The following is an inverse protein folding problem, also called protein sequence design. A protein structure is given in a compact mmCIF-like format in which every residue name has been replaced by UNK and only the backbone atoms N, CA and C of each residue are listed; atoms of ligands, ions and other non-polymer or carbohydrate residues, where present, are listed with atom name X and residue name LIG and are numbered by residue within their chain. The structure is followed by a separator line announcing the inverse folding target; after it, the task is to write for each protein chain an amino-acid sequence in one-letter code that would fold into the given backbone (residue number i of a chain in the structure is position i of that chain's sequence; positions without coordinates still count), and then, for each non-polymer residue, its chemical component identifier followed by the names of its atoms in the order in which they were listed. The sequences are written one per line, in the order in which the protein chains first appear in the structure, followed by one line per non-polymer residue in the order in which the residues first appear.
data_IF_978329985645
#
_entry.id   IF_978329985645
#
_cell.length_a   1.000
_cell.length_b   1.000
_cell.length_c   1.000
_cell.angle_alpha   90.00
_cell.angle_beta   90.00
_cell.angle_gamma   90.00
#
_symmetry.space_group_name_H-M   'P 1'
#
loop_
_entity.id
_entity.type
_entity.pdbx_description
1 polymer ?
#
# COMPACT_ATOMS: atom_id res chain seq x y z
N UNK A 1 16.53 -3.24 -10.48
CA UNK A 1 17.72 -3.57 -9.60
C UNK A 1 16.11 -3.91 -8.06
N UNK A 2 16.38 -4.62 -6.84
CA UNK A 2 16.02 -4.69 -5.97
C UNK A 2 17.01 -3.72 -4.82
N UNK A 3 15.82 -3.58 -3.46
CA UNK A 3 16.73 -2.81 -2.88
C UNK A 3 16.79 -3.76 -1.13
N UNK A 4 17.93 -3.33 -0.66
CA UNK A 4 18.21 -4.17 0.57
C UNK A 4 17.22 -3.05 1.48
N UNK A 5 16.23 -4.42 2.82
CA UNK A 5 15.52 -3.65 3.93
C UNK A 5 16.47 -3.10 4.71
N UNK A 6 17.96 -3.80 4.93
CA UNK A 6 18.85 -3.18 5.91
C UNK A 6 17.55 -2.81 7.82
N UNK A 7 18.21 -1.74 8.21
CA UNK A 7 17.84 -1.44 9.64
C UNK A 7 16.16 -0.84 9.54
N UNK A 8 15.81 -0.87 7.95
CA UNK A 8 14.40 -0.09 8.18
C UNK A 8 13.27 -0.90 8.64
N UNK A 9 12.89 -0.29 9.72
CA UNK A 9 11.61 -0.55 10.61
C UNK A 9 10.26 0.13 10.17
N UNK A 10 8.78 -0.78 9.75
CA UNK A 10 7.82 0.01 9.86
C UNK A 10 7.18 0.68 11.09
N UNK A 11 7.13 1.63 11.01
CA UNK A 11 6.75 2.55 11.90
C UNK A 11 5.00 2.60 12.23
N UNK A 12 4.28 2.22 10.97
CA UNK A 12 2.98 2.19 11.04
C UNK A 12 2.45 1.19 10.13
N UNK A 13 1.25 0.91 10.15
CA UNK A 13 0.57 -0.03 9.45
C UNK A 13 -0.36 0.87 8.03
N UNK A 14 -0.53 0.74 7.20
CA UNK A 14 -1.16 1.08 5.72
C UNK A 14 -2.16 1.62 6.27
N UNK A 15 -3.24 1.08 6.93
CA UNK A 15 -4.51 1.66 7.53
C UNK A 15 -4.27 2.27 8.89
N UNK A 16 -3.11 2.16 9.28
CA UNK A 16 -3.57 3.40 11.13
C UNK A 16 -3.04 5.08 10.80
N UNK A 17 -2.98 5.27 9.88
CA UNK A 17 -2.83 6.88 9.63
C UNK A 17 -3.96 7.39 9.71
N UNK A 18 -3.51 8.86 10.56
CA UNK A 18 -4.87 9.30 11.01
C UNK A 18 -4.77 10.95 10.65
N UNK A 19 -5.11 12.36 10.85
CA UNK A 19 -5.14 12.92 10.64
C UNK A 19 -4.26 14.00 11.74
N UNK A 20 -4.07 13.55 12.91
CA UNK A 20 -3.10 13.42 13.75
C UNK A 20 -1.41 12.76 13.76
N UNK A 21 -1.42 12.76 12.75
CA UNK A 21 -0.33 11.48 12.52
C UNK A 21 0.30 13.26 11.65
N UNK A 22 -0.20 14.03 11.15
CA UNK A 22 0.03 14.84 10.41
C UNK A 22 1.47 15.80 10.73
N UNK A 23 2.19 15.92 9.82
CA UNK A 23 4.06 16.33 10.39
C UNK A 23 4.65 15.41 10.66
N UNK A 24 4.30 14.05 11.10
CA UNK A 24 5.15 12.96 11.39
C UNK A 24 5.80 12.45 10.56
N UNK A 25 6.98 11.78 10.41
CA UNK A 25 7.74 11.05 9.71
C UNK A 25 7.24 9.61 9.98
N UNK A 26 6.77 8.83 8.81
CA UNK A 26 6.53 7.34 9.01
C UNK A 26 7.02 6.70 7.95
N UNK A 27 7.09 5.28 8.10
CA UNK A 27 7.91 4.51 7.25
C UNK A 27 6.62 3.46 7.15
N UNK A 28 6.15 3.27 5.98
CA UNK A 28 4.94 2.23 5.65
C UNK A 28 5.75 0.61 4.77
N UNK A 29 5.45 -0.31 4.58
CA UNK A 29 5.75 -1.17 4.00
C UNK A 29 4.79 -1.85 3.65
N UNK A 30 4.67 -2.32 2.06
CA UNK A 30 3.04 -3.36 1.73
C UNK A 30 3.58 -3.58 0.07
N UNK A 31 2.50 -3.86 -0.37
CA UNK A 31 2.10 -4.00 -1.90
C UNK A 31 1.53 -3.32 -2.65
N UNK A 32 1.99 -2.46 -3.54
CA UNK A 32 1.66 -1.40 -4.27
C UNK A 32 0.32 -1.73 -5.20
N UNK A 33 -1.25 -1.27 -4.59
CA UNK A 33 -2.34 -2.02 -5.02
C UNK A 33 -2.48 -1.28 -6.27
N UNK A 34 -2.71 0.22 -6.44
CA UNK A 34 -2.43 0.83 -7.72
C UNK A 34 -1.66 2.06 -7.76
N UNK A 35 -1.06 2.33 -9.23
CA UNK A 35 -0.08 3.35 -9.38
C UNK A 35 -1.18 4.52 -10.34
N UNK A 36 -0.87 5.86 -10.26
CA UNK A 36 -1.57 6.61 -10.72
C UNK A 36 -0.53 7.61 -11.24
N UNK A 37 -0.23 7.88 -12.44
CA UNK A 37 0.63 9.09 -12.89
C UNK A 37 -0.25 10.31 -13.51
N UNK A 38 0.85 11.40 -13.07
CA UNK A 38 -0.34 12.48 -12.95
C UNK A 38 1.24 13.73 -13.50
N UNK A 39 2.01 13.12 -14.15
CA UNK A 39 3.36 13.93 -14.73
C UNK A 39 4.04 13.65 -13.62
N UNK A 40 4.26 15.37 -12.99
CA UNK A 40 5.49 15.58 -11.71
C UNK A 40 5.22 15.01 -10.97
N UNK A 41 3.46 14.43 -11.08
CA UNK A 41 3.13 13.86 -9.22
C UNK A 41 2.76 12.41 -9.70
N UNK A 42 3.49 11.71 -8.93
CA UNK A 42 2.90 9.93 -9.04
C UNK A 42 2.57 9.38 -7.48
N UNK A 43 1.12 8.89 -8.05
CA UNK A 43 0.47 8.60 -6.47
C UNK A 43 0.13 7.00 -6.85
N UNK A 44 0.67 6.61 -5.35
CA UNK A 44 0.54 5.08 -5.13
C UNK A 44 -0.05 4.66 -3.85
N UNK A 45 -1.13 3.95 -4.29
CA UNK A 45 -1.96 3.27 -3.48
C UNK A 45 -1.13 1.95 -2.50
N UNK A 46 -0.55 2.34 -1.52
CA UNK A 46 0.55 1.40 -0.58
C UNK A 46 -0.78 0.76 0.41
N UNK A 47 -0.65 -0.71 0.46
CA UNK A 47 -2.06 -2.11 1.24
C UNK A 47 -0.90 -2.46 1.84
N UNK A 48 -1.31 -3.00 2.77
CA UNK A 48 -1.13 -4.15 3.87
C UNK A 48 -2.44 -4.57 4.27
N UNK A 49 -2.12 -5.67 5.41
CA UNK A 49 -3.54 -6.16 5.93
C UNK A 49 -4.72 -5.02 6.63
N UNK A 50 -4.11 -4.45 6.61
CA UNK A 50 -5.24 -3.42 7.91
C UNK A 50 -5.49 -1.86 6.99
N UNK A 51 -5.35 -2.11 5.75
CA UNK A 51 -5.71 -0.61 4.71
C UNK A 51 -4.86 -0.72 3.76
N UNK A 52 -5.46 0.58 3.35
CA UNK A 52 -4.80 1.57 2.42
C UNK A 52 -4.18 2.97 2.55
N UNK A 53 -3.02 3.22 2.33
CA UNK A 53 -2.72 4.50 2.53
C UNK A 53 -1.95 5.28 0.85
N UNK A 54 -2.33 6.35 0.55
CA UNK A 54 -2.02 6.95 -0.59
C UNK A 54 -0.25 7.56 -0.29
N UNK A 55 0.74 6.95 -1.23
CA UNK A 55 1.78 7.77 -1.36
C UNK A 55 1.80 8.47 -2.48
N UNK A 56 2.47 10.08 -2.04
CA UNK A 56 2.89 10.85 -2.88
C UNK A 56 4.45 10.99 -3.44
N UNK A 57 4.74 10.80 -4.58
CA UNK A 57 5.95 10.82 -5.42
C UNK A 57 5.57 12.15 -6.19
N UNK A 58 6.93 13.12 -6.12
CA UNK A 58 7.13 14.60 -6.72
C UNK A 58 8.33 14.83 -7.19
N UNK A 59 8.16 14.94 -8.65
CA UNK A 59 9.46 14.69 -9.37
C UNK A 59 10.21 16.05 -9.56
N UNK A 60 9.73 17.20 -8.75
CA UNK A 60 10.15 18.43 -8.14
C UNK A 60 10.82 18.56 -7.29
N UNK A 61 10.86 17.49 -6.42
CA UNK A 61 11.54 17.54 -4.55
C UNK A 61 12.30 16.36 -5.14
N UNK A 62 12.38 15.30 -5.82
CA UNK A 62 13.21 14.42 -6.11
C UNK A 62 13.15 13.55 -7.42
N UNK A 63 14.00 13.91 -8.25
CA UNK A 63 13.29 13.39 -9.54
C UNK A 63 14.06 12.08 -9.15
N UNK A 64 14.93 11.76 -8.63
CA UNK A 64 15.55 10.06 -8.60
C UNK A 64 14.26 9.09 -8.02
N UNK A 65 13.94 9.40 -6.78
CA UNK A 65 12.56 8.86 -6.41
C UNK A 65 11.32 8.71 -7.16
N UNK A 66 11.25 9.51 -7.99
CA UNK A 66 9.96 9.58 -9.11
C UNK A 66 10.29 8.85 -10.30
N UNK A 67 11.72 8.70 -11.08
CA UNK A 67 11.71 8.01 -11.70
C UNK A 67 11.94 5.92 -11.24
N UNK A 68 12.56 6.33 -10.16
CA UNK A 68 12.26 4.81 -9.90
C UNK A 68 10.93 4.34 -9.43
N UNK A 69 10.07 5.11 -9.25
CA UNK A 69 8.36 4.89 -8.46
C UNK A 69 7.81 4.78 -9.99
N UNK A 70 8.31 5.42 -11.43
CA UNK A 70 7.85 5.00 -12.86
C UNK A 70 8.02 3.56 -13.15
N UNK A 71 8.79 2.75 -13.11
CA UNK A 71 9.30 1.50 -12.37
C UNK A 71 8.14 0.70 -11.99
N UNK A 72 7.53 0.86 -11.39
CA UNK A 72 6.50 0.14 -10.02
C UNK A 72 5.63 -0.34 -10.78
N UNK A 73 4.95 -1.32 -10.46
CA UNK A 73 3.80 -2.02 -10.87
C UNK A 73 2.91 -2.75 -9.45
N UNK A 74 1.36 -3.22 -10.17
CA UNK A 74 0.94 -3.86 -9.32
C UNK A 74 1.34 -5.01 -8.12
N UNK A 75 1.15 -5.12 -7.16
CA UNK A 75 1.83 -6.14 -6.04
C UNK A 75 2.89 -6.02 -6.03
N UNK A 76 3.80 -5.02 -6.43
CA UNK A 76 5.48 -4.68 -5.97
C UNK A 76 5.37 -4.28 -4.51
N UNK A 77 6.59 -5.51 -3.84
CA UNK A 77 6.32 -4.76 -2.26
C UNK A 77 7.67 -3.93 -2.42
N UNK A 78 6.82 -2.54 -1.57
CA UNK A 78 8.02 -1.64 -1.50
C UNK A 78 8.32 -1.00 -0.04
N UNK A 79 8.97 -0.44 0.25
CA UNK A 79 8.96 0.22 1.79
C UNK A 79 9.62 1.88 1.40
N UNK A 80 8.27 2.74 1.51
CA UNK A 80 8.73 4.25 1.80
C UNK A 80 8.54 5.08 3.02
N UNK A 81 9.83 5.45 3.03
CA UNK A 81 9.75 6.81 4.27
C UNK A 81 9.27 7.87 3.95
N UNK A 82 8.72 8.54 4.60
CA UNK A 82 8.38 9.78 4.54
C UNK A 82 7.44 10.62 5.19
N UNK A 83 7.42 11.79 5.18
CA UNK A 83 6.21 12.97 5.66
C UNK A 83 4.96 12.83 5.60
N UNK A 84 3.77 12.35 6.44
CA UNK A 84 2.72 12.44 6.54
C UNK A 84 1.96 13.98 6.40
N UNK A 85 0.98 13.84 5.38
CA UNK A 85 0.41 15.64 5.84
C UNK A 85 -1.06 15.11 5.50
N UNK A 86 -1.84 16.31 5.62
CA UNK A 86 -3.47 16.23 5.30
C UNK A 86 -3.59 16.67 3.81
N UNK A 87 -4.49 16.15 3.40
CA UNK A 87 -4.63 16.50 1.68
C UNK A 87 -5.70 17.92 1.75
N UNK A 88 -5.54 18.31 0.70
CA UNK A 88 -6.47 19.74 0.57
C UNK A 88 -7.79 18.85 0.57
N UNK A 89 -8.80 19.97 1.06
CA UNK A 89 -10.11 19.73 1.46
C UNK A 89 -10.60 18.90 0.19
N UNK A 90 -10.46 19.42 -1.12
CA UNK A 90 -10.85 19.13 -2.15
C UNK A 90 -10.76 17.52 -2.60
N UNK A 91 -9.50 17.28 -2.20
CA UNK A 91 -8.49 16.13 -2.42
C UNK A 91 -8.84 14.51 -1.34
N UNK A 92 -9.87 14.76 0.14
CA UNK A 92 -10.00 13.89 1.10
C UNK A 92 -10.81 12.93 0.31
N UNK A 93 -10.42 11.76 0.55
CA UNK A 93 -10.88 10.73 0.21
C UNK A 93 -11.87 9.77 1.38
N UNK A 94 -13.02 10.18 1.03
CA UNK A 94 -13.97 9.83 2.47
C UNK A 94 -14.36 8.28 2.03
N UNK A 95 -14.03 7.22 1.10
CA UNK A 95 -14.13 6.14 1.21
C UNK A 95 -12.69 5.30 2.07
N UNK A 96 -12.07 6.22 2.43
CA UNK A 96 -10.62 5.73 2.55
C UNK A 96 -11.10 5.60 4.33
N UNK A 97 -10.42 5.10 5.31
CA UNK A 97 -10.36 5.16 6.64
C UNK A 97 -8.50 6.41 6.70
N UNK A 98 -8.05 6.34 5.60
CA UNK A 98 -6.92 7.28 5.76
C UNK A 98 -6.96 8.40 4.90
N UNK A 99 -8.14 8.77 3.71
CA UNK A 99 -8.45 9.50 3.10
C UNK A 99 -8.04 10.80 3.38
N UNK A 100 -8.19 10.97 4.76
CA UNK A 100 -7.82 12.59 4.68
C UNK A 100 -6.65 12.59 5.20
N UNK A 101 -5.51 12.05 4.97
CA UNK A 101 -4.03 12.29 4.98
C UNK A 101 -2.98 11.49 3.97
N UNK A 102 -1.90 11.84 3.29
CA UNK A 102 -1.42 11.11 2.51
C UNK A 102 0.67 11.22 3.10
N UNK A 103 1.32 9.83 2.69
CA UNK A 103 2.50 10.48 2.96
C UNK A 103 2.95 10.93 1.43
N UNK A 104 3.74 11.68 2.02
CA UNK A 104 5.30 12.64 0.85
C UNK A 104 6.23 12.14 0.81
N UNK A 105 6.55 11.14 0.07
CA UNK A 105 8.19 10.35 -0.26
C UNK A 105 8.98 11.24 -0.01
N UNK A 106 9.87 10.48 1.16
CA UNK A 106 11.40 11.01 0.63
C UNK A 106 12.44 9.30 0.97
N UNK A 107 12.03 8.46 0.95
CA UNK A 107 12.85 7.72 0.34
C UNK A 107 12.03 6.52 -0.08
N UNK A 108 12.53 5.82 -1.06
CA UNK A 108 11.41 4.89 -1.84
C UNK A 108 12.09 3.32 -1.93
N UNK A 109 12.15 2.56 -1.21
CA UNK A 109 12.65 1.04 -1.98
C UNK A 109 12.17 0.26 -2.16
N UNK A 110 12.19 -0.84 -3.50
CA UNK A 110 11.44 -1.69 -4.09
C UNK A 110 12.38 -3.12 -3.64
N UNK A 111 11.32 -3.87 -2.29
CA UNK A 111 12.22 -5.23 -1.88
C UNK A 111 11.72 -6.47 -3.02
N UNK A 112 10.77 -6.19 -3.49
CA UNK A 112 10.34 -7.79 -4.46
C UNK A 112 9.44 -7.26 -5.61
N UNK A 113 9.44 -7.54 -6.60
CA UNK A 113 8.97 -7.38 -7.89
C UNK A 113 7.71 -8.27 -7.80
N UNK A 114 6.56 -8.10 -8.17
CA UNK A 114 5.65 -9.17 -8.95
C UNK A 114 5.33 -9.44 -9.76
N UNK A 115 5.35 -10.73 -10.63
CA UNK A 115 4.64 -11.02 -11.95
C UNK A 115 3.18 -10.59 -11.87
N UNK A 116 2.75 -10.24 -12.94
CA UNK A 116 1.37 -9.85 -12.78
C UNK A 116 0.55 -11.39 -11.87
N UNK A 117 -0.08 -11.07 -10.79
CA UNK A 117 -1.30 -12.27 -10.44
C UNK A 117 -2.34 -12.52 -11.30
N UNK A 118 -2.72 -13.79 -11.21
CA UNK A 118 -4.07 -14.21 -11.83
C UNK A 118 -5.40 -13.67 -11.38
N UNK A 119 -5.60 -12.99 -10.42
CA UNK A 119 -6.51 -12.07 -9.73
C UNK A 119 -5.76 -10.89 -8.75
N UNK A 120 -6.72 -9.79 -8.58
CA UNK A 120 -5.72 -8.89 -7.27
C UNK A 120 -6.85 -9.58 -6.28
N UNK A 121 -6.28 -9.10 -4.70
CA UNK A 121 -7.00 -8.83 -3.47
C UNK A 121 -7.87 -8.03 -3.70
N UNK A 122 -7.96 -7.35 -3.99
CA UNK A 122 -9.18 -5.70 -4.10
C UNK A 122 -10.51 -5.96 -4.92
N UNK A 123 -10.12 -7.14 -5.78
CA UNK A 123 -10.97 -7.76 -7.01
C UNK A 123 -12.20 -8.24 -6.68
N UNK A 124 -13.28 -7.55 -6.38
CA UNK A 124 -14.16 -8.39 -6.20
C UNK A 124 -15.01 -8.95 -7.01
N UNK A 125 -14.76 -8.72 -8.15
CA UNK A 125 -15.59 -9.74 -9.09
C UNK A 125 -14.99 -11.42 -8.87
N UNK A 126 -16.14 -12.10 -9.70
CA UNK A 126 -16.31 -13.71 -9.11
C UNK A 126 -14.78 -14.35 -10.21
N UNK A 127 -13.67 -13.87 -8.89
CA UNK A 127 -13.23 -15.05 -9.77
C UNK A 127 -13.60 -16.67 -8.45
N UNK A 128 -13.64 -17.61 -10.20
CA UNK A 128 -13.77 -18.90 -9.91
C UNK A 128 -13.37 -19.23 -8.44
N UNK A 129 -14.05 -20.51 -7.79
CA UNK A 129 -13.68 -21.12 -6.94
C UNK A 129 -12.09 -21.91 -7.29
N UNK A 130 -11.95 -22.37 -8.15
CA UNK A 130 -11.08 -23.37 -8.58
C UNK A 130 -10.05 -22.82 -8.79
N UNK A 131 -9.72 -21.42 -9.67
CA UNK A 131 -8.51 -20.40 -9.41
C UNK A 131 -8.51 -19.65 -7.93
N UNK A 132 -9.42 -19.16 -7.12
CA UNK A 132 -9.11 -19.07 -5.80
C UNK A 132 -8.10 -20.15 -4.84
N UNK A 133 -8.73 -21.46 -5.03
CA UNK A 133 -7.80 -22.56 -4.37
C UNK A 133 -6.41 -22.73 -5.00
N UNK A 134 -6.30 -22.70 -6.44
CA UNK A 134 -5.16 -23.03 -6.87
C UNK A 134 -3.76 -21.69 -6.53
N UNK A 135 -4.63 -20.38 -6.12
CA UNK A 135 -3.22 -19.28 -6.03
C UNK A 135 -4.03 -18.77 -4.45
N UNK A 136 -3.88 -20.00 -3.97
CA UNK A 136 -4.57 -19.60 -2.01
C UNK A 136 -4.39 -18.80 -1.77
N UNK A 137 -2.59 -18.52 -1.57
CA UNK A 137 -1.94 -17.32 -0.93
C UNK A 137 -2.21 -16.14 -1.63
N UNK A 138 -2.92 -15.70 -2.55
CA UNK A 138 -3.31 -14.26 -2.91
C UNK A 138 -4.67 -14.31 -2.82
N UNK A 139 -5.76 -15.37 -2.41
CA UNK A 139 -7.03 -15.34 -2.15
C UNK A 139 -7.52 -14.91 -0.29
N UNK A 140 -6.01 -15.47 0.24
CA UNK A 140 -5.88 -15.24 1.56
C UNK A 140 -5.68 -13.75 1.99
N UNK A 141 -4.90 -13.30 1.30
CA UNK A 141 -4.55 -11.34 0.94
C UNK A 141 -6.21 -10.65 0.87
N UNK A 142 -7.40 -11.05 0.47
CA UNK A 142 -8.97 -10.63 0.28
C UNK A 142 -9.41 -10.51 1.81
N UNK A 143 -9.70 -9.26 1.82
CA UNK A 143 -10.43 -8.23 3.06
C UNK A 143 -11.22 -9.53 3.95
N UNK A 144 -12.36 -9.92 3.02
CA UNK A 144 -13.12 -11.07 3.98
C UNK A 144 -12.20 -12.50 3.92
N UNK A 145 -11.36 -12.89 3.45
CA UNK A 145 -10.46 -14.01 3.96
C UNK A 145 -9.50 -13.66 4.74
N UNK A 146 -9.46 -12.62 5.68
CA UNK A 146 -8.37 -11.80 6.78
C UNK A 146 -9.48 -11.95 7.09
N UNK A 147 -10.62 -11.28 7.17
CA UNK A 147 -11.66 -10.96 8.30
C UNK A 147 -12.05 -12.25 8.97
N UNK A 148 -12.41 -13.31 8.19
CA UNK A 148 -12.91 -14.98 8.78
C UNK A 148 -12.09 -15.49 9.23
N UNK A 149 -10.50 -15.50 8.73
CA UNK A 149 -9.43 -15.94 9.30
C UNK A 149 -9.22 -15.54 10.32
N UNK A 150 -8.92 -14.44 10.72
CA UNK A 150 -9.43 -13.76 12.40
C UNK A 150 -10.33 -13.74 12.85
N UNK A 151 -11.50 -13.60 12.83
CA UNK A 151 -12.71 -13.86 13.47
C UNK A 151 -13.05 -15.71 13.97
N UNK A 152 -12.42 -16.48 12.80
CA UNK A 152 -12.20 -17.86 13.52
C UNK A 152 -11.38 -18.10 14.52
N UNK A 153 -9.66 -17.70 14.24
CA UNK A 153 -8.77 -17.56 15.18
C UNK A 153 -8.91 -16.88 16.50
N UNK A 154 -9.88 -15.97 16.86
CA UNK A 154 -10.84 -14.93 18.39
C UNK A 154 -11.41 -16.45 18.78
N UNK A 155 -12.23 -17.17 17.83
CA UNK A 155 -13.28 -17.59 18.56
C UNK A 155 -12.59 -18.82 18.81
N UNK A 156 -11.97 -19.52 18.23
CA UNK A 156 -10.78 -20.78 18.62
C UNK A 156 -9.76 -20.14 20.16
N UNK A 157 -9.32 -19.23 20.16
CA UNK A 157 -8.54 -19.09 21.62
C UNK A 157 -9.58 -18.42 22.51
N UNK A 158 -10.80 -18.03 22.69
CA UNK A 158 -11.61 -17.55 23.90
C UNK A 158 -12.30 -19.06 24.19
#
# INVERSE_FOLDING_TARGET
MLDFLGDLRRTHMCGALRASDAGKKAVLMGWVNRRRDHGNLLFVDLRDRTGVTQVVLNAERDAAIHEKAETLRNEYVIAVTGTVKLRDANTVNKNMPTGEVELVAEELRILNESKLPPFLPSDTALTNEETRLKYRYIDLRRDVMQFNIELRHKVARD
#
